data_IF_022781808826
#
_entry.id   IF_022781808826
#
_cell.length_a   1.000
_cell.length_b   1.000
_cell.length_c   1.000
_cell.angle_alpha   90.00
_cell.angle_beta   90.00
_cell.angle_gamma   90.00
#
_symmetry.space_group_name_H-M   'P 1'
#
loop_
_entity.id
_entity.type
_entity.pdbx_description
1 polymer ?
#
# COMPACT_ATOMS: atom_id res chain seq x y z
N UNK A 1 19.98 -16.87 0.49
CA UNK A 1 19.34 -15.90 0.16
C UNK A 1 18.93 -15.33 1.47
N UNK A 2 19.98 -14.25 2.26
CA UNK A 2 19.23 -13.42 3.74
C UNK A 2 17.87 -12.83 2.92
N UNK A 3 16.81 -12.99 3.81
CA UNK A 3 15.60 -12.54 3.42
C UNK A 3 15.47 -11.17 3.88
N UNK A 4 15.57 -10.10 3.10
CA UNK A 4 16.05 -8.80 3.09
C UNK A 4 14.51 -8.43 3.77
N UNK A 5 13.44 -9.01 3.53
CA UNK A 5 12.43 -8.60 4.95
C UNK A 5 12.43 -8.76 6.15
N UNK A 6 13.55 -9.70 6.97
CA UNK A 6 13.75 -10.18 8.30
C UNK A 6 15.22 -9.32 9.06
N UNK A 7 15.95 -8.82 8.43
CA UNK A 7 17.09 -7.72 8.61
C UNK A 7 16.73 -5.95 8.44
N UNK A 8 15.75 -5.66 8.59
CA UNK A 8 15.45 -4.45 7.95
C UNK A 8 15.18 -3.82 9.53
N UNK A 9 15.96 -3.09 9.82
CA UNK A 9 15.74 -2.70 11.92
C UNK A 9 14.82 -1.93 11.91
N UNK A 10 13.62 -1.66 11.08
CA UNK A 10 12.33 -0.91 11.49
C UNK A 10 11.31 -1.39 11.65
N UNK A 11 10.51 -1.61 12.84
CA UNK A 11 9.10 -2.19 12.83
C UNK A 11 7.90 -1.11 11.74
N UNK A 12 8.25 -0.69 11.78
CA UNK A 12 7.05 0.32 10.75
C UNK A 12 8.06 0.91 9.57
N UNK A 13 7.03 -0.15 8.58
CA UNK A 13 7.77 -0.02 7.05
C UNK A 13 6.64 0.56 5.74
N UNK A 14 7.14 0.75 4.79
CA UNK A 14 6.21 1.11 3.32
C UNK A 14 5.68 0.31 3.12
N UNK A 15 4.32 -0.02 2.89
CA UNK A 15 3.49 -1.09 1.70
C UNK A 15 3.48 0.02 0.67
N UNK A 16 3.74 -0.33 -0.57
CA UNK A 16 3.68 0.44 -2.17
C UNK A 16 2.40 -0.44 -2.61
N UNK A 17 1.59 0.24 -3.34
CA UNK A 17 0.39 -0.23 -3.98
C UNK A 17 0.32 1.06 -5.02
N UNK A 18 -1.01 0.48 -6.07
CA UNK A 18 -1.45 1.34 -7.00
C UNK A 18 -2.96 1.00 -7.04
N UNK A 19 -3.83 2.08 -6.70
CA UNK A 19 -4.58 1.53 -6.89
C UNK A 19 -5.89 1.83 -8.39
N UNK A 20 -6.50 0.90 -8.80
CA UNK A 20 -7.56 0.85 -10.15
C UNK A 20 -9.07 1.13 -10.04
N UNK A 21 -9.20 2.23 -11.03
CA UNK A 21 -10.83 2.48 -10.38
C UNK A 21 -11.31 2.62 -11.82
N UNK A 22 -12.24 3.04 -11.88
CA UNK A 22 -13.56 3.80 -13.06
C UNK A 22 -13.78 2.15 -13.58
N UNK A 23 -14.52 2.51 -14.84
CA UNK A 23 -15.19 1.34 -15.83
C UNK A 23 -14.41 0.26 -15.95
N UNK A 24 -14.49 -0.95 -15.36
CA UNK A 24 -13.46 -2.08 -15.65
C UNK A 24 -12.41 -1.68 -14.82
N UNK A 25 -11.87 -0.81 -13.91
CA UNK A 25 -10.96 -1.11 -13.50
C UNK A 25 -9.45 0.03 -14.58
N UNK A 26 -9.76 0.15 -15.51
CA UNK A 26 -9.12 0.68 -16.57
C UNK A 26 -8.22 1.99 -16.16
N UNK A 27 -8.40 2.69 -14.97
CA UNK A 27 -7.77 3.98 -14.36
C UNK A 27 -7.12 3.88 -13.56
N UNK A 28 -5.52 4.25 -13.22
CA UNK A 28 -4.61 3.66 -12.43
C UNK A 28 -4.33 5.42 -11.86
N UNK A 29 -3.87 5.08 -10.33
CA UNK A 29 -3.23 6.26 -9.41
C UNK A 29 -1.64 6.28 -9.70
N UNK A 30 -1.17 7.17 -9.54
CA UNK A 30 0.36 7.15 -9.22
C UNK A 30 0.38 6.07 -7.85
N UNK A 31 1.94 5.84 -8.05
CA UNK A 31 2.21 4.69 -6.89
C UNK A 31 1.69 5.22 -4.94
N UNK A 32 0.83 4.92 -4.68
CA UNK A 32 0.85 5.29 -3.09
C UNK A 32 1.90 4.49 -2.19
N UNK A 33 1.73 4.77 -0.98
CA UNK A 33 2.19 4.44 0.10
C UNK A 33 1.62 4.28 1.57
N UNK A 34 1.72 3.00 2.18
CA UNK A 34 0.59 3.55 3.62
C UNK A 34 2.43 2.90 4.93
N UNK A 35 2.36 3.45 5.71
CA UNK A 35 3.46 3.36 6.98
C UNK A 35 2.61 2.07 7.92
N UNK A 36 3.03 0.69 7.98
CA UNK A 36 2.34 0.05 8.85
C UNK A 36 3.35 -1.11 9.47
N UNK A 37 2.20 -1.39 10.66
CA UNK A 37 3.68 -2.56 11.39
C UNK A 37 3.43 -3.92 11.29
N UNK A 38 4.51 -4.75 10.47
CA UNK A 38 4.49 -5.76 10.21
C UNK A 38 4.19 -6.59 10.81
N UNK A 39 3.93 -6.62 12.48
CA UNK A 39 3.83 -8.09 13.04
C UNK A 39 2.04 -7.70 13.49
N UNK A 40 1.48 -6.74 12.94
CA UNK A 40 -0.05 -6.43 12.88
C UNK A 40 -0.77 -7.05 11.73
N UNK A 41 -1.95 -7.58 11.84
CA UNK A 41 -2.85 -8.50 11.23
C UNK A 41 -2.93 -7.98 9.40
N UNK A 42 -2.51 -8.75 8.43
CA UNK A 42 -3.02 -8.30 6.68
C UNK A 42 -4.46 -7.65 6.89
N UNK A 43 -5.27 -7.97 7.71
CA UNK A 43 -6.33 -7.08 7.49
C UNK A 43 -6.39 -5.94 8.10
N UNK A 44 -5.79 -5.38 9.30
CA UNK A 44 -4.84 -4.09 9.19
C UNK A 44 -4.61 -3.32 8.52
N UNK A 45 -3.71 -3.90 7.57
CA UNK A 45 -3.07 -3.20 6.35
C UNK A 45 -3.84 -2.79 5.32
N UNK A 46 -5.20 -3.99 5.00
CA UNK A 46 -5.99 -3.80 4.30
C UNK A 46 -7.06 -2.54 4.55
N UNK A 47 -7.05 -2.14 5.89
CA UNK A 47 -7.56 -1.28 5.94
C UNK A 47 -7.02 0.11 5.90
N UNK A 48 -5.81 0.18 6.39
CA UNK A 48 -4.35 1.11 6.05
C UNK A 48 -5.04 1.61 4.35
N UNK A 49 -4.80 0.99 3.87
CA UNK A 49 -4.95 1.10 2.05
C UNK A 49 -6.14 1.63 1.84
N UNK A 50 -7.48 1.07 2.29
CA UNK A 50 -8.51 1.40 1.82
C UNK A 50 -8.66 3.11 2.23
N UNK A 51 -8.33 3.16 3.63
CA UNK A 51 -8.07 4.32 4.05
C UNK A 51 -7.89 5.13 3.00
N UNK A 52 -6.55 5.39 2.40
CA UNK A 52 -5.87 6.24 2.00
C UNK A 52 -6.11 6.01 0.56
N UNK A 53 -6.91 4.82 -0.50
CA UNK A 53 -7.50 5.12 -1.58
C UNK A 53 -8.83 6.06 -1.02
N UNK A 54 -9.27 5.78 -0.21
CA UNK A 54 -10.51 6.72 -0.02
C UNK A 54 -10.06 8.24 -0.02
N UNK A 55 -8.83 8.84 0.70
CA UNK A 55 -8.17 9.95 0.81
C UNK A 55 -7.86 10.29 -0.62
N UNK A 56 -7.87 9.78 -1.60
CA UNK A 56 -7.39 9.97 -3.24
C UNK A 56 -8.35 10.08 -4.10
N UNK A 57 -9.50 8.55 -3.89
CA UNK A 57 -10.40 8.53 -5.02
C UNK A 57 -11.63 9.30 -4.05
N UNK A 58 -11.59 8.95 -3.13
CA UNK A 58 -13.33 9.74 -2.66
C UNK A 58 -14.10 8.26 -1.89
N UNK A 59 -14.29 7.92 -0.81
CA UNK A 59 -15.11 6.28 -0.21
C UNK A 59 -16.16 6.18 -1.70
N UNK A 60 -16.57 6.99 -2.38
CA UNK A 60 -17.72 6.19 -2.77
C UNK A 60 -17.22 5.78 -4.46
N UNK A 61 -16.33 5.99 -4.20
CA UNK A 61 -15.57 5.29 -6.28
C UNK A 61 -15.19 3.84 -5.58
N UNK A 62 -15.78 3.40 -6.77
CA UNK A 62 -15.33 2.01 -6.90
C UNK A 62 -13.63 1.48 -7.25
N UNK A 63 -12.93 1.12 -6.25
CA UNK A 63 -11.56 0.82 -6.49
C UNK A 63 -11.14 -0.61 -6.15
N UNK A 64 -10.25 -1.10 -6.97
CA UNK A 64 -9.27 -2.31 -6.95
C UNK A 64 -7.84 -2.27 -6.68
N UNK A 65 -7.49 -2.61 -5.48
CA UNK A 65 -5.48 -2.66 -6.10
C UNK A 65 -4.23 -3.64 -5.72
N UNK A 66 -3.42 -2.77 -6.43
CA UNK A 66 -2.19 -4.15 -6.48
C UNK A 66 -1.14 -3.69 -5.65
N UNK A 67 -0.83 -4.77 -4.74
CA UNK A 67 0.51 -4.47 -3.43
C UNK A 67 1.91 -4.58 -4.96
N UNK A 68 2.85 -3.29 -4.51
CA UNK A 68 3.87 -3.66 -5.59
C UNK A 68 5.17 -4.09 -4.79
N UNK A 69 5.06 -3.58 -3.35
CA UNK A 69 6.45 -4.00 -2.52
C UNK A 69 5.98 -4.19 -1.10
N UNK A 70 6.51 -4.83 -0.23
CA UNK A 70 5.91 -5.18 1.47
C UNK A 70 7.43 -4.81 1.98
N UNK A 71 8.22 -3.85 2.48
CA UNK A 71 9.00 -3.54 2.92
C UNK A 71 10.00 -2.53 2.79
N UNK A 72 10.01 -1.67 1.98
CA UNK A 72 10.77 -0.37 1.33
C UNK A 72 11.35 0.64 2.70
N UNK A 73 12.72 0.35 2.92
CA UNK A 73 12.88 1.11 4.37
C UNK A 73 12.50 2.91 4.14
N UNK A 74 12.37 3.32 3.20
CA UNK A 74 12.25 4.49 3.17
C UNK A 74 11.21 4.87 2.17
N UNK A 75 10.67 6.30 2.02
CA UNK A 75 9.61 6.54 1.18
C UNK A 75 10.30 6.77 -0.12
N UNK A 76 10.09 5.98 -1.56
CA UNK A 76 10.06 6.30 -2.56
C UNK A 76 9.92 7.39 -3.27
N UNK A 77 10.70 8.24 -3.59
CA UNK A 77 10.93 9.67 -4.30
C UNK A 77 9.43 9.36 -5.63
N UNK A 78 8.11 10.23 -5.85
CA UNK A 78 7.37 10.14 -7.26
C UNK A 78 7.79 11.60 -7.34
#
# INVERSE_FOLDING_TARGET
MSDFVLDAPAANRNTYFVAYYGSQYQKQTAVLHVQHNFDDSIQKLHLLIRTRINEVLGEETPACYHILALAAPETIPV
#
